data_IF_748668801632
#
_entry.id   IF_748668801632
#
_cell.length_a   1.000
_cell.length_b   1.000
_cell.length_c   1.000
_cell.angle_alpha   90.00
_cell.angle_beta   90.00
_cell.angle_gamma   90.00
#
_symmetry.space_group_name_H-M   'P 1'
#
loop_
_entity.id
_entity.type
_entity.pdbx_description
1 polymer ?
#
# COMPACT_ATOMS: atom_id res chain seq x y z
N UNK A 1 29.09 28.72 -3.90
CA UNK A 1 28.66 27.34 -4.60
C UNK A 1 27.39 26.94 -3.78
N UNK A 2 27.52 27.63 -2.53
CA UNK A 2 26.19 27.01 -1.34
C UNK A 2 24.94 27.74 -1.47
N UNK A 3 25.63 28.97 -1.81
CA UNK A 3 24.15 29.91 -1.99
C UNK A 3 23.31 29.99 -3.64
N UNK A 4 24.26 29.35 -4.36
CA UNK A 4 23.25 28.97 -5.48
C UNK A 4 22.26 27.46 -5.63
N UNK A 5 22.86 26.48 -5.09
CA UNK A 5 22.56 25.74 -4.46
C UNK A 5 21.31 25.77 -3.42
N UNK A 6 21.52 26.41 -2.43
CA UNK A 6 19.46 27.17 -1.07
C UNK A 6 19.44 27.84 -2.00
N UNK A 7 19.33 28.53 -3.20
CA UNK A 7 18.54 29.45 -3.84
C UNK A 7 17.45 28.48 -4.86
N UNK A 8 18.30 27.76 -5.56
CA UNK A 8 17.58 26.30 -6.49
C UNK A 8 16.61 25.56 -5.51
N UNK A 9 17.23 25.32 -4.07
CA UNK A 9 16.43 24.62 -3.90
C UNK A 9 15.01 25.12 -2.94
N UNK A 10 15.20 26.31 -2.82
CA UNK A 10 14.07 27.10 -2.13
C UNK A 10 13.09 27.77 -3.38
N UNK A 11 14.11 27.82 -4.74
CA UNK A 11 13.05 28.12 -5.40
C UNK A 11 12.01 26.94 -6.17
N UNK A 12 12.99 25.64 -6.20
CA UNK A 12 11.79 24.32 -6.59
C UNK A 12 10.55 24.18 -5.50
N UNK A 13 11.21 24.09 -4.00
CA UNK A 13 9.64 24.14 -3.45
C UNK A 13 8.90 25.39 -3.50
N UNK A 14 8.85 26.66 -3.48
CA UNK A 14 7.91 27.72 -3.79
C UNK A 14 7.22 27.02 -5.03
N UNK A 15 7.58 26.96 -6.53
CA UNK A 15 6.75 25.88 -7.24
C UNK A 15 6.07 24.98 -6.95
N UNK A 16 6.51 24.00 -6.34
CA UNK A 16 5.97 22.83 -6.25
C UNK A 16 4.77 22.80 -5.23
N UNK A 17 5.07 23.58 -3.52
CA UNK A 17 3.63 24.51 -3.19
C UNK A 17 2.36 25.42 -3.97
N UNK A 18 3.24 25.63 -5.13
CA UNK A 18 2.34 26.20 -5.83
C UNK A 18 1.39 25.85 -6.97
N UNK A 19 2.07 24.58 -7.18
CA UNK A 19 1.40 23.39 -8.14
C UNK A 19 0.80 22.47 -7.56
N UNK A 20 0.75 22.35 -5.79
CA UNK A 20 -0.18 21.54 -5.45
C UNK A 20 -1.32 22.39 -4.88
N UNK A 21 -1.42 23.83 -4.25
CA UNK A 21 -2.08 24.86 -4.25
C UNK A 21 -3.64 24.89 -5.39
N UNK A 22 -2.89 25.17 -6.31
CA UNK A 22 -3.18 25.45 -7.44
C UNK A 22 -4.39 24.00 -7.74
N UNK A 23 -4.19 22.87 -7.95
CA UNK A 23 -4.67 21.47 -8.14
C UNK A 23 -5.57 21.48 -6.84
N UNK A 24 -5.36 21.68 -5.70
CA UNK A 24 -6.32 21.94 -4.88
C UNK A 24 -7.48 22.64 -5.13
N UNK A 25 -7.30 23.62 -5.55
CA UNK A 25 -8.31 24.76 -6.26
C UNK A 25 -9.04 24.38 -7.46
N UNK A 26 -8.88 23.07 -8.17
CA UNK A 26 -9.62 22.57 -9.30
C UNK A 26 -10.56 21.65 -9.09
N UNK A 27 -9.81 20.89 -7.86
CA UNK A 27 -10.76 19.82 -7.18
C UNK A 27 -11.99 20.53 -6.49
N UNK A 28 -12.96 19.48 -7.16
CA UNK A 28 -14.46 20.15 -7.11
C UNK A 28 -15.08 18.65 -6.11
N UNK A 29 -14.50 19.39 -4.43
CA UNK A 29 -14.49 18.96 -3.24
C UNK A 29 -16.09 18.22 -3.35
N UNK A 30 -16.96 18.77 -3.47
CA UNK A 30 -18.38 18.79 -3.59
C UNK A 30 -19.01 17.64 -4.25
N UNK A 31 -18.30 17.94 -5.70
CA UNK A 31 -18.79 16.46 -5.98
C UNK A 31 -18.14 15.19 -5.90
N UNK A 32 -16.59 15.29 -6.01
CA UNK A 32 -15.96 14.51 -4.95
C UNK A 32 -16.81 13.63 -3.83
N UNK A 33 -17.38 14.08 -2.52
CA UNK A 33 -18.01 14.02 -1.87
C UNK A 33 -19.17 13.23 -1.85
N UNK A 34 -19.88 13.71 -2.65
CA UNK A 34 -21.44 13.16 -3.89
C UNK A 34 -20.69 11.64 -4.37
N UNK A 35 -20.09 11.65 -5.18
CA UNK A 35 -19.65 10.76 -5.40
C UNK A 35 -19.19 9.71 -4.98
N UNK A 36 -18.00 9.51 -4.13
CA UNK A 36 -17.91 8.66 -3.01
C UNK A 36 -18.91 8.01 -2.36
N UNK A 37 -19.67 9.10 -1.26
CA UNK A 37 -20.52 9.04 -0.29
C UNK A 37 -21.87 8.16 -0.96
N UNK A 38 -22.60 8.87 -2.02
CA UNK A 38 -23.81 8.62 -2.77
C UNK A 38 -23.27 7.47 -3.92
N UNK A 39 -22.69 7.28 -4.42
CA UNK A 39 -22.10 6.44 -5.57
C UNK A 39 -21.68 5.04 -5.01
N UNK A 40 -20.26 5.12 -4.46
CA UNK A 40 -19.33 4.55 -4.44
C UNK A 40 -19.83 3.34 -2.79
N UNK A 41 -19.86 4.36 -1.82
CA UNK A 41 -19.77 3.87 -0.54
C UNK A 41 -20.99 2.76 -0.58
N UNK A 42 -22.94 3.16 -1.13
CA UNK A 42 -23.72 2.35 -1.14
C UNK A 42 -23.16 0.57 -0.98
N UNK A 43 -23.19 0.55 -2.60
CA UNK A 43 -22.69 -0.70 -2.74
C UNK A 43 -21.65 -1.17 -2.04
N UNK A 44 -20.37 -0.36 -1.44
CA UNK A 44 -19.67 -1.64 -0.65
C UNK A 44 -20.16 -2.16 0.52
N UNK A 45 -20.98 -0.96 1.08
CA UNK A 45 -21.63 -1.34 2.39
C UNK A 45 -22.63 -2.41 2.64
N UNK A 46 -23.15 -2.76 1.48
CA UNK A 46 -23.94 -3.92 1.11
C UNK A 46 -23.31 -5.31 0.83
N UNK A 47 -22.12 -4.89 0.10
CA UNK A 47 -21.45 -6.50 0.34
C UNK A 47 -20.71 -6.19 1.40
N UNK A 48 -20.35 -5.46 2.37
CA UNK A 48 -19.76 -5.62 3.28
C UNK A 48 -20.66 -6.06 4.33
N UNK A 49 -21.91 -5.82 4.99
CA UNK A 49 -23.03 -6.16 5.21
C UNK A 49 -23.66 -8.00 4.93
N UNK A 50 -22.46 -8.49 4.26
CA UNK A 50 -22.83 -9.64 4.11
C UNK A 50 -21.38 -10.54 4.72
N UNK A 51 -20.64 -10.50 5.10
CA UNK A 51 -19.66 -10.44 5.88
C UNK A 51 -19.36 -10.14 7.36
N UNK A 52 -18.83 -10.71 8.52
CA UNK A 52 -18.72 -9.73 9.44
C UNK A 52 -16.79 -9.26 9.93
N UNK A 53 -16.90 -8.25 9.29
CA UNK A 53 -15.68 -7.99 8.78
C UNK A 53 -14.70 -7.31 9.84
N UNK A 54 -16.03 -6.78 11.12
CA UNK A 54 -14.72 -6.41 12.12
C UNK A 54 -14.10 -7.43 13.18
N UNK A 55 -14.59 -8.49 13.20
CA UNK A 55 -14.39 -9.68 13.90
C UNK A 55 -13.42 -10.56 12.93
N UNK A 56 -14.28 -10.74 11.92
CA UNK A 56 -13.80 -12.36 11.03
C UNK A 56 -12.77 -11.53 9.89
N UNK A 57 -11.92 -10.39 9.66
CA UNK A 57 -11.11 -10.15 8.86
C UNK A 57 -11.11 -11.02 8.00
N UNK A 58 -11.63 -11.36 7.10
CA UNK A 58 -11.95 -11.91 6.05
C UNK A 58 -11.27 -11.65 5.08
N UNK A 59 -9.69 -10.96 5.02
CA UNK A 59 -9.03 -10.90 4.35
C UNK A 59 -8.14 -11.97 3.42
N UNK A 60 -7.87 -12.98 2.11
CA UNK A 60 -7.99 -11.88 0.90
C UNK A 60 -9.69 -12.10 0.31
N UNK A 61 -10.75 -12.86 1.22
CA UNK A 61 -11.79 -13.37 0.16
C UNK A 61 -12.51 -12.17 -0.22
N UNK A 62 -12.32 -11.02 0.56
CA UNK A 62 -12.71 -9.82 0.17
C UNK A 62 -12.45 -8.72 -0.84
N UNK A 63 -11.15 -9.22 -1.03
CA UNK A 63 -10.07 -7.81 -2.02
C UNK A 63 -10.97 -7.61 -2.86
N UNK A 64 -11.88 -8.15 -3.57
CA UNK A 64 -13.00 -7.69 -5.02
C UNK A 64 -13.08 -7.02 -4.41
N UNK A 65 -14.26 -6.81 -3.29
CA UNK A 65 -14.99 -5.84 -3.38
C UNK A 65 -14.41 -4.45 -2.89
N UNK A 66 -13.72 -4.42 -1.77
CA UNK A 66 -12.06 -3.40 -2.11
C UNK A 66 -12.12 -2.94 -2.59
N UNK A 67 -11.54 -3.84 -3.97
CA UNK A 67 -10.86 -3.17 -5.30
C UNK A 67 -11.80 -2.47 -6.09
N UNK A 68 -13.69 -2.94 -6.27
CA UNK A 68 -14.28 -2.13 -6.74
C UNK A 68 -15.24 -1.28 -6.26
N UNK A 69 -14.52 -0.91 -4.84
CA UNK A 69 -14.56 0.31 -3.84
C UNK A 69 -13.36 1.14 -4.91
N UNK A 70 -12.43 0.74 -4.83
CA UNK A 70 -11.07 1.47 -5.26
C UNK A 70 -11.06 2.13 -6.89
N UNK A 71 -11.56 1.15 -7.80
CA UNK A 71 -12.33 1.24 -9.13
C UNK A 71 -12.67 2.65 -9.21
N UNK A 72 -13.92 2.53 -8.10
CA UNK A 72 -15.23 3.32 -8.19
C UNK A 72 -14.53 5.01 -7.93
N UNK A 73 -14.14 4.68 -6.74
CA UNK A 73 -13.01 5.89 -6.26
C UNK A 73 -12.43 6.48 -7.30
N UNK A 74 -11.62 5.24 -8.12
CA UNK A 74 -10.51 5.89 -8.81
C UNK A 74 -11.36 7.01 -10.08
N UNK A 75 -12.66 6.53 -10.38
CA UNK A 75 -13.57 7.00 -10.93
C UNK A 75 -14.16 8.53 -10.78
N UNK A 76 -14.33 8.87 -9.36
CA UNK A 76 -14.90 9.46 -9.27
C UNK A 76 -13.42 10.91 -8.80
N UNK A 77 -11.97 10.54 -8.44
CA UNK A 77 -11.06 11.48 -8.06
C UNK A 77 -10.56 12.23 -9.95
N UNK A 78 -10.88 10.96 -10.40
CA UNK A 78 -10.63 11.58 -12.21
C UNK A 78 -11.77 12.42 -12.54
N UNK A 79 -12.69 12.12 -12.46
CA UNK A 79 -13.90 13.10 -12.75
C UNK A 79 -14.11 14.66 -11.81
N UNK A 80 -13.54 14.63 -11.06
CA UNK A 80 -13.67 15.86 -10.25
C UNK A 80 -12.14 16.43 -10.07
N UNK A 81 -11.37 15.77 -10.60
CA UNK A 81 -9.99 16.36 -10.87
C UNK A 81 -9.44 16.58 -9.50
N UNK A 82 -9.33 15.71 -8.60
CA UNK A 82 -8.89 15.42 -7.12
C UNK A 82 -7.77 14.61 -7.16
N UNK A 83 -7.29 14.53 -8.01
CA UNK A 83 -5.95 13.15 -8.04
C UNK A 83 -4.55 13.82 -7.33
N UNK A 84 -4.82 15.01 -6.86
CA UNK A 84 -3.03 15.60 -6.35
C UNK A 84 -3.76 15.73 -4.62
N UNK A 85 -5.04 15.55 -3.99
CA UNK A 85 -5.78 15.86 -3.05
C UNK A 85 -6.02 14.85 -1.82
N UNK A 86 -5.55 15.17 -0.74
CA UNK A 86 -5.66 13.71 0.59
C UNK A 86 -6.64 13.63 0.38
N UNK A 87 -7.53 13.60 -0.52
CA UNK A 87 -9.31 13.16 -0.20
C UNK A 87 -9.67 11.54 -0.64
N UNK A 88 -8.72 11.58 -0.90
CA UNK A 88 -8.89 9.66 -1.71
C UNK A 88 -8.28 8.97 -0.82
N UNK A 89 -7.16 9.68 -0.06
CA UNK A 89 -6.09 8.77 1.19
C UNK A 89 -6.83 8.62 2.41
N UNK A 90 -7.81 9.86 3.05
CA UNK A 90 -8.42 9.70 3.73
C UNK A 90 -9.63 9.36 3.93
N UNK A 91 -10.43 9.40 2.87
CA UNK A 91 -11.82 8.31 2.62
C UNK A 91 -11.04 7.00 2.98
N UNK A 92 -10.31 5.96 2.22
CA UNK A 92 -9.91 4.92 2.41
C UNK A 92 -9.19 4.81 3.90
N UNK A 93 -8.60 5.63 4.63
CA UNK A 93 -8.39 5.26 5.98
C UNK A 93 -9.68 5.53 7.01
N UNK A 94 -10.50 6.02 6.80
CA UNK A 94 -11.86 6.02 7.43
C UNK A 94 -12.58 4.71 6.79
N UNK A 95 -12.52 4.15 5.84
CA UNK A 95 -13.06 2.77 5.05
C UNK A 95 -11.84 1.35 6.24
N UNK A 96 -10.63 2.17 6.36
CA UNK A 96 -10.12 1.14 7.32
C UNK A 96 -10.61 0.95 8.57
N UNK A 97 -11.05 2.24 9.20
CA UNK A 97 -11.10 2.95 10.54
C UNK A 97 -12.52 2.20 10.77
N UNK A 98 -13.30 1.90 9.89
CA UNK A 98 -14.78 1.58 9.88
C UNK A 98 -15.12 -0.03 9.68
N UNK A 99 -14.29 -0.20 9.08
CA UNK A 99 -14.44 -2.41 8.85
C UNK A 99 -13.23 -2.82 9.22
N UNK A 100 -12.03 -2.30 8.84
CA UNK A 100 -10.81 -3.27 9.71
C UNK A 100 -10.51 -2.83 11.04
N UNK A 101 -10.60 -1.95 11.91
CA UNK A 101 -9.84 -1.39 13.04
C UNK A 101 -9.20 -2.60 13.92
N UNK A 102 -10.08 -3.86 13.97
CA UNK A 102 -9.98 -5.35 14.87
C UNK A 102 -9.11 -5.74 13.96
N UNK A 103 -8.76 -5.68 12.42
CA UNK A 103 -7.74 -6.78 12.13
C UNK A 103 -6.05 -6.53 12.28
N UNK A 104 -5.88 -7.54 12.90
CA UNK A 104 -4.21 -7.32 12.62
C UNK A 104 -3.35 -7.28 11.27
N UNK A 105 -2.32 -6.35 11.79
CA UNK A 105 -1.86 -6.15 10.39
C UNK A 105 -0.57 -7.74 10.04
N UNK A 106 -0.78 -8.14 9.35
CA UNK A 106 0.34 -8.97 9.36
C UNK A 106 1.61 -8.42 8.28
N UNK A 107 2.58 -8.31 9.53
CA UNK A 107 3.77 -8.00 9.33
C UNK A 107 4.49 -9.14 8.75
N UNK A 108 5.98 -9.09 7.72
CA UNK A 108 6.74 -9.91 7.60
C UNK A 108 7.32 -10.07 9.00
N UNK A 109 7.88 -11.29 9.15
CA UNK A 109 9.16 -11.48 10.51
C UNK A 109 10.18 -10.80 10.49
N UNK A 110 10.49 -10.37 11.33
CA UNK A 110 11.78 -9.04 11.52
C UNK A 110 13.38 -9.88 10.95
N UNK A 111 13.81 -8.98 10.23
CA UNK A 111 15.25 -9.39 9.87
C UNK A 111 15.84 -10.29 10.15
N UNK A 112 16.43 -10.04 11.33
CA UNK A 112 16.68 -11.47 11.64
C UNK A 112 16.40 -12.59 12.06
N UNK A 113 15.18 -12.18 12.29
CA UNK A 113 14.14 -13.92 12.07
C UNK A 113 14.60 -14.27 10.46
N UNK A 114 14.16 -13.75 9.42
CA UNK A 114 14.33 -13.96 7.96
C UNK A 114 15.74 -14.29 7.75
N UNK A 115 16.76 -13.85 8.34
CA UNK A 115 17.89 -14.07 8.54
C UNK A 115 18.54 -15.42 9.24
N UNK A 116 17.64 -15.52 10.16
CA UNK A 116 18.30 -16.77 10.93
C UNK A 116 17.67 -18.19 10.44
N UNK A 117 16.35 -17.82 9.80
CA UNK A 117 15.77 -18.94 8.94
C UNK A 117 16.22 -19.14 7.52
N UNK A 118 17.10 -18.28 7.27
CA UNK A 118 17.38 -18.16 5.13
C UNK A 118 19.15 -18.72 5.61
N UNK A 119 19.72 -18.04 5.98
CA UNK A 119 21.26 -18.36 6.38
C UNK A 119 21.40 -19.89 6.58
N UNK A 120 21.26 -20.72 6.92
CA UNK A 120 21.40 -21.91 7.35
C UNK A 120 21.16 -22.88 6.14
N UNK A 121 20.13 -22.19 5.76
CA UNK A 121 19.73 -22.76 3.81
C UNK A 121 20.53 -22.43 2.63
N UNK A 122 20.83 -21.90 3.33
CA UNK A 122 22.01 -20.75 1.89
C UNK A 122 23.53 -22.07 1.98
N UNK A 123 23.72 -21.54 3.19
CA UNK A 123 25.16 -22.32 4.18
C UNK A 123 25.08 -23.95 3.33
N UNK A 124 23.89 -24.92 3.76
CA UNK A 124 24.25 -25.87 3.48
C UNK A 124 24.24 -25.67 2.24
N UNK A 125 23.00 -25.41 1.38
CA UNK A 125 23.30 -25.32 -0.09
C UNK A 125 24.51 -25.07 -1.00
N UNK A 126 25.58 -24.45 -0.09
CA UNK A 126 26.82 -23.68 -0.71
C UNK A 126 27.41 -24.97 -0.18
N UNK A 127 27.59 -25.90 0.97
CA UNK A 127 28.52 -26.80 1.56
C UNK A 127 28.40 -28.20 0.89
N UNK A 128 27.21 -28.30 0.43
CA UNK A 128 26.69 -29.31 -0.14
C UNK A 128 27.90 -30.18 -1.51
N UNK A 129 28.36 -29.30 -2.30
CA UNK A 129 28.70 -29.97 -3.28
C UNK A 129 30.40 -29.99 -2.60
N UNK A 130 30.82 -29.09 -2.10
CA UNK A 130 31.86 -29.63 -1.59
C UNK A 130 32.29 -30.67 -0.64
N UNK A 131 31.22 -31.09 -0.18
CA UNK A 131 30.91 -32.13 0.96
C UNK A 131 30.93 -33.55 -0.04
N UNK A 132 30.15 -33.24 -0.98
CA UNK A 132 30.15 -34.22 -2.08
C UNK A 132 31.43 -34.90 -2.57
N UNK A 133 32.14 -33.57 -3.64
CA UNK A 133 33.21 -34.01 -3.74
C UNK A 133 34.35 -34.45 -2.98
N UNK A 134 34.76 -34.08 -1.30
CA UNK A 134 35.23 -34.73 -0.61
C UNK A 134 34.71 -36.09 -0.02
N UNK A 135 34.32 -36.46 -0.01
CA UNK A 135 33.61 -37.77 0.15
C UNK A 135 33.81 -38.73 -1.43
N UNK A 136 33.20 -37.91 -2.76
CA UNK A 136 33.49 -39.10 -3.77
C UNK A 136 35.07 -38.97 -3.73
N UNK A 137 35.87 -38.13 -3.58
CA UNK A 137 37.52 -38.52 -3.32
C UNK A 137 38.23 -39.55 -2.28
N UNK A 138 36.95 -39.47 -1.26
CA UNK A 138 37.67 -40.57 0.02
C UNK A 138 37.22 -42.29 -0.11
N UNK A 139 36.48 -42.08 -1.49
CA UNK A 139 35.75 -43.74 -1.93
C UNK A 139 36.69 -44.22 -3.31
N UNK A 140 37.50 -43.40 -3.66
CA UNK A 140 38.56 -43.62 -4.85
C UNK A 140 39.61 -43.90 -4.96
N UNK A 141 39.98 -43.81 -3.36
CA UNK A 141 41.30 -44.12 -2.83
C UNK A 141 41.52 -45.59 -2.00
#
# INVERSE_FOLDING_TARGET
MAHIVTSLISTTLIMSFAFAELDALLCDRAMFDYGVYNVCVPTFNELMATVNYQDGCPWPSTLRYYSNLEDCVQGVVKMTACAKTPLKSQFFLDVHRTYFLHCPYWKDPDVLMLLLFSLPCVIITFLFPIFYSYFTNSISE
#
